data_IF_522563641408
#
_entry.id   IF_522563641408
#
_cell.length_a   1.000
_cell.length_b   1.000
_cell.length_c   1.000
_cell.angle_alpha   90.00
_cell.angle_beta   90.00
_cell.angle_gamma   90.00
#
_symmetry.space_group_name_H-M   'P 1'
#
loop_
_entity.id
_entity.type
_entity.pdbx_description
1 polymer ?
#
# COMPACT_ATOMS: atom_id res chain seq x y z
N UNK A 1 24.02 26.71 -27.20
CA UNK A 1 23.21 24.55 -27.28
C UNK A 1 23.37 24.23 -25.99
N UNK A 2 21.59 24.11 -25.51
CA UNK A 2 21.53 23.31 -24.53
C UNK A 2 21.88 21.85 -24.13
N UNK A 3 22.61 21.22 -23.41
CA UNK A 3 22.79 19.79 -23.11
C UNK A 3 22.49 19.09 -23.33
N UNK A 4 22.11 17.70 -23.88
CA UNK A 4 20.94 16.73 -24.47
C UNK A 4 21.08 16.04 -22.72
N UNK A 5 20.18 15.93 -22.19
CA UNK A 5 19.70 14.76 -21.38
C UNK A 5 19.43 13.70 -21.53
N UNK A 6 20.00 12.85 -20.50
CA UNK A 6 19.50 11.46 -21.15
C UNK A 6 18.50 10.77 -20.46
N UNK A 7 17.65 9.99 -21.09
CA UNK A 7 16.66 9.54 -21.36
C UNK A 7 16.90 8.08 -20.19
N UNK A 8 16.09 8.77 -18.65
CA UNK A 8 16.13 7.31 -18.22
C UNK A 8 15.08 6.67 -18.56
N UNK A 9 14.94 5.12 -18.76
CA UNK A 9 14.31 4.11 -19.21
C UNK A 9 13.98 3.87 -17.75
N UNK A 10 12.95 3.80 -17.28
CA UNK A 10 12.87 3.69 -16.22
C UNK A 10 12.18 1.94 -15.90
N UNK A 11 13.03 1.37 -15.10
CA UNK A 11 12.65 0.04 -14.99
C UNK A 11 11.44 -0.54 -13.89
N UNK A 12 10.29 -0.03 -14.08
CA UNK A 12 9.34 -0.98 -13.54
C UNK A 12 9.62 -2.02 -12.73
N UNK A 13 10.23 -2.29 -11.84
CA UNK A 13 10.40 -3.01 -10.81
C UNK A 13 9.22 -3.36 -10.71
N UNK A 14 8.61 -4.81 -11.09
CA UNK A 14 7.34 -5.40 -10.38
C UNK A 14 7.00 -5.82 -8.96
N UNK A 15 6.12 -5.32 -8.04
CA UNK A 15 5.33 -5.80 -7.06
C UNK A 15 3.72 -5.70 -7.28
N UNK A 16 3.28 -6.91 -8.43
CA UNK A 16 2.16 -7.18 -8.56
C UNK A 16 2.26 -9.11 -8.53
N UNK A 17 3.08 -9.77 -7.82
CA UNK A 17 2.99 -11.32 -7.50
C UNK A 17 1.64 -11.60 -6.89
N UNK A 18 0.33 -12.05 -7.33
CA UNK A 18 -0.24 -12.40 -7.02
C UNK A 18 0.00 -13.60 -5.84
N UNK A 19 -0.40 -13.56 -4.55
CA UNK A 19 -0.68 -14.41 -3.59
C UNK A 19 -1.45 -15.95 -4.55
N UNK A 20 -0.31 -17.33 -4.15
CA UNK A 20 -0.57 -18.07 -5.06
C UNK A 20 -1.21 -18.89 -3.73
N UNK A 21 -2.57 -18.89 -4.11
CA UNK A 21 -3.41 -19.73 -2.81
C UNK A 21 -2.60 -20.96 -2.38
N UNK A 22 -2.23 -21.45 -1.71
CA UNK A 22 -1.59 -23.16 -1.10
C UNK A 22 -2.88 -24.01 -1.40
N UNK A 23 -2.11 -24.59 -3.13
CA UNK A 23 -3.05 -25.71 -2.91
C UNK A 23 -2.84 -26.60 -2.59
N UNK A 24 -4.08 -27.43 -1.67
CA UNK A 24 -3.34 -28.47 -0.94
C UNK A 24 -2.90 -29.43 -2.01
N UNK A 25 -1.96 -30.69 -1.65
CA UNK A 25 -1.49 -31.65 -2.87
C UNK A 25 -2.57 -32.60 -3.08
N UNK A 26 -3.23 -32.47 -4.41
CA UNK A 26 -4.09 -33.80 -4.82
C UNK A 26 -3.50 -34.81 -4.43
N UNK A 27 -3.86 -35.37 -3.01
CA UNK A 27 -3.96 -36.94 -2.73
C UNK A 27 -3.85 -37.65 -3.74
N UNK A 28 -3.11 -38.72 -4.70
CA UNK A 28 -4.28 -39.61 -5.54
C UNK A 28 -4.73 -40.57 -4.63
N UNK A 29 -6.17 -40.40 -4.58
CA UNK A 29 -6.98 -41.79 -4.46
C UNK A 29 -6.41 -43.04 -5.52
N UNK A 30 -5.68 -43.50 -4.87
CA UNK A 30 -5.34 -44.87 -5.55
C UNK A 30 -6.69 -45.64 -5.41
N UNK A 31 -7.69 -46.04 -6.30
CA UNK A 31 -8.40 -47.15 -5.83
C UNK A 31 -7.79 -48.29 -6.55
N UNK A 32 -6.74 -48.85 -5.43
CA UNK A 32 -6.87 -50.65 -5.54
C UNK A 32 -7.81 -51.23 -4.92
N UNK A 33 -8.82 -51.83 -6.42
CA UNK A 33 -9.80 -52.61 -6.22
C UNK A 33 -8.98 -54.05 -5.60
N UNK A 34 -8.50 -54.13 -4.50
CA UNK A 34 -8.29 -55.51 -3.79
C UNK A 34 -9.36 -56.90 -4.14
N UNK A 35 -8.77 -57.77 -5.05
CA UNK A 35 -9.87 -58.64 -5.56
C UNK A 35 -9.78 -60.36 -4.20
N UNK A 36 -11.07 -61.04 -3.32
CA UNK A 36 -10.78 -61.28 -2.16
C UNK A 36 -10.38 -62.54 -2.88
N UNK A 37 -9.43 -63.48 -3.32
CA UNK A 37 -9.52 -64.74 -3.55
C UNK A 37 -7.82 -65.28 -2.81
N UNK A 38 -7.65 -65.24 -1.45
CA UNK A 38 -6.70 -66.06 -0.56
C UNK A 38 -6.91 -65.85 0.73
N UNK A 39 -7.07 -66.96 1.45
CA UNK A 39 -6.62 -66.65 3.27
C UNK A 39 -5.53 -66.94 3.79
N UNK A 40 -4.33 -66.98 3.23
CA UNK A 40 -3.31 -67.20 3.49
C UNK A 40 -2.55 -65.93 3.41
N UNK A 41 -2.76 -64.74 3.31
CA UNK A 41 -2.34 -63.46 3.45
C UNK A 41 -2.63 -62.50 4.28
N UNK A 42 -3.59 -63.05 5.25
CA UNK A 42 -3.82 -62.21 6.27
C UNK A 42 -2.75 -62.22 7.27
N UNK A 43 -2.05 -62.61 7.56
CA UNK A 43 -0.98 -63.01 8.56
C UNK A 43 0.16 -61.84 8.63
N UNK A 44 0.96 -61.94 7.18
CA UNK A 44 2.00 -61.05 6.56
C UNK A 44 1.48 -59.45 6.78
N UNK A 45 0.59 -58.98 6.04
CA UNK A 45 0.12 -57.77 6.24
C UNK A 45 -0.43 -56.86 7.85
N UNK A 46 -0.69 -57.97 8.57
CA UNK A 46 -1.09 -57.37 10.44
C UNK A 46 0.66 -56.50 10.45
N UNK A 47 1.73 -57.32 10.25
CA UNK A 47 2.53 -56.95 10.68
C UNK A 47 3.58 -55.76 10.18
N UNK A 48 3.44 -55.54 8.49
CA UNK A 48 3.43 -54.50 7.73
C UNK A 48 2.83 -53.31 8.28
N UNK A 49 1.78 -53.21 8.47
CA UNK A 49 0.68 -52.06 9.13
C UNK A 49 1.29 -51.19 10.28
N UNK A 50 1.77 -52.07 11.08
CA UNK A 50 2.11 -51.81 12.36
C UNK A 50 3.55 -50.37 12.35
N UNK A 51 4.91 -50.80 11.46
CA UNK A 51 5.55 -50.33 11.17
C UNK A 51 5.77 -49.07 9.88
N UNK A 52 4.63 -49.07 9.85
CA UNK A 52 4.44 -47.78 8.66
C UNK A 52 3.68 -46.28 9.66
N UNK A 53 3.17 -46.89 10.45
CA UNK A 53 2.73 -45.83 11.43
C UNK A 53 3.67 -45.43 12.74
N UNK A 54 4.74 -45.69 12.70
CA UNK A 54 5.81 -45.10 13.55
C UNK A 54 6.66 -44.27 13.19
N UNK A 55 6.87 -43.65 11.74
CA UNK A 55 7.49 -42.87 11.32
C UNK A 55 6.89 -42.11 10.88
N UNK A 56 5.72 -41.74 10.76
CA UNK A 56 4.84 -40.23 9.90
C UNK A 56 4.34 -39.57 10.86
N UNK A 57 5.18 -38.77 12.01
CA UNK A 57 4.92 -38.45 12.91
C UNK A 57 6.04 -36.92 13.52
N UNK A 58 6.90 -36.71 12.52
CA UNK A 58 7.85 -35.82 13.06
C UNK A 58 8.39 -34.63 12.17
N UNK A 59 7.03 -34.32 11.30
CA UNK A 59 7.61 -32.95 10.61
C UNK A 59 6.57 -31.91 10.28
N UNK A 60 5.54 -31.74 11.51
CA UNK A 60 4.82 -30.41 11.77
C UNK A 60 5.78 -29.55 11.79
N UNK A 61 7.26 -28.77 11.02
CA UNK A 61 7.57 -27.90 11.19
C UNK A 61 6.90 -26.77 12.05
N UNK A 62 6.40 -26.48 12.84
CA UNK A 62 5.76 -25.05 13.35
C UNK A 62 6.75 -24.02 12.62
N UNK A 63 5.81 -24.00 11.56
CA UNK A 63 6.01 -22.40 10.69
C UNK A 63 5.74 -21.44 11.67
N UNK A 64 6.65 -20.50 12.64
CA UNK A 64 6.21 -19.77 13.46
C UNK A 64 5.66 -18.34 12.76
N UNK A 65 4.55 -18.18 12.70
CA UNK A 65 4.22 -16.98 12.27
C UNK A 65 4.64 -15.84 13.25
N UNK A 66 6.35 -15.93 12.04
CA UNK A 66 6.55 -14.71 12.59
C UNK A 66 5.87 -13.04 12.04
N UNK A 67 4.99 -12.56 12.99
CA UNK A 67 4.51 -11.48 13.20
C UNK A 67 5.07 -10.44 11.89
N UNK A 68 4.76 -10.12 10.87
CA UNK A 68 5.00 -9.31 10.13
C UNK A 68 5.73 -8.19 10.96
N UNK A 69 6.96 -7.69 10.94
CA UNK A 69 7.64 -7.02 11.54
C UNK A 69 6.57 -5.61 11.29
N UNK A 70 6.30 -5.32 12.33
CA UNK A 70 5.21 -3.86 11.80
C UNK A 70 6.12 -2.98 11.76
N UNK A 71 6.30 -2.03 10.92
CA UNK A 71 6.91 -0.88 10.46
C UNK A 71 7.06 0.41 11.53
N UNK A 72 7.97 0.72 11.70
CA UNK A 72 8.59 1.56 12.93
C UNK A 72 6.91 2.77 12.81
N UNK A 73 6.14 3.10 14.34
CA UNK A 73 5.62 3.94 14.24
C UNK A 73 5.94 5.48 14.04
N UNK A 74 5.70 6.61 13.70
CA UNK A 74 5.72 7.58 14.08
C UNK A 74 7.58 8.00 13.84
N UNK A 75 8.21 8.87 12.46
CA UNK A 75 9.21 9.23 12.56
C UNK A 75 9.51 10.34 13.65
N UNK A 76 10.66 10.31 14.04
CA UNK A 76 11.41 11.44 14.98
C UNK A 76 11.07 12.57 14.13
N UNK A 77 10.61 13.83 15.13
CA UNK A 77 10.68 15.17 14.13
C UNK A 77 11.62 15.87 13.37
N UNK A 78 11.59 15.97 12.20
CA UNK A 78 12.44 16.34 11.43
C UNK A 78 13.06 15.11 10.86
N UNK A 79 12.82 13.98 11.20
CA UNK A 79 13.76 13.01 10.27
C UNK A 79 12.73 12.18 9.77
N UNK A 80 13.56 11.36 8.65
CA UNK A 80 12.73 11.16 7.23
C UNK A 80 13.45 9.48 7.14
N UNK A 81 12.57 8.85 6.60
CA UNK A 81 12.84 7.26 6.33
C UNK A 81 14.13 7.06 5.41
N UNK A 82 14.43 5.93 5.55
CA UNK A 82 15.43 5.43 4.75
C UNK A 82 14.59 5.34 3.14
N UNK A 83 14.64 6.40 2.38
CA UNK A 83 13.88 5.91 1.10
C UNK A 83 15.24 5.42 0.15
N UNK A 84 15.72 4.96 -0.20
CA UNK A 84 16.75 4.43 -1.26
C UNK A 84 17.56 6.02 -1.65
N UNK A 85 17.74 6.48 -0.75
CA UNK A 85 19.00 7.46 -0.63
C UNK A 85 18.82 9.01 -1.06
N UNK A 86 17.66 8.98 -1.46
CA UNK A 86 16.93 10.51 -2.29
C UNK A 86 16.69 11.29 -0.86
N UNK A 87 16.48 10.48 0.84
CA UNK A 87 15.80 11.42 1.45
C UNK A 87 16.69 12.97 1.77
N UNK A 88 18.02 12.75 1.93
CA UNK A 88 18.35 13.96 2.13
C UNK A 88 17.67 15.09 0.47
N UNK A 89 16.98 14.81 0.13
CA UNK A 89 16.62 15.90 -1.30
C UNK A 89 15.79 16.82 -0.91
N UNK A 90 15.15 16.03 0.12
CA UNK A 90 14.10 16.91 0.85
C UNK A 90 14.20 18.23 1.33
N UNK A 91 13.80 19.00 1.27
CA UNK A 91 14.66 20.28 2.25
C UNK A 91 14.20 20.34 3.65
N UNK A 92 12.80 19.58 4.03
CA UNK A 92 12.00 19.47 4.93
C UNK A 92 13.23 18.55 5.84
N UNK A 93 13.70 17.67 5.05
CA UNK A 93 14.56 16.53 6.31
C UNK A 93 15.86 16.83 6.62
N UNK A 94 15.44 16.91 7.93
CA UNK A 94 16.81 17.06 8.92
C UNK A 94 17.81 15.98 9.16
N UNK A 95 17.49 14.53 9.28
CA UNK A 95 18.06 13.72 9.22
C UNK A 95 17.33 12.31 9.24
N UNK A 96 18.32 11.40 8.14
CA UNK A 96 17.88 10.12 8.03
C UNK A 96 17.75 9.05 9.03
N UNK A 97 16.53 8.44 8.93
CA UNK A 97 16.55 7.10 10.76
C UNK A 97 15.79 6.23 10.02
N UNK A 98 16.83 4.79 10.30
CA UNK A 98 16.47 3.58 9.75
C UNK A 98 15.29 3.47 10.69
N UNK A 99 14.31 1.98 10.29
CA UNK A 99 13.95 1.32 11.37
C UNK A 99 14.62 0.52 11.86
N UNK A 100 14.73 -0.79 12.92
CA UNK A 100 15.47 -1.27 12.93
C UNK A 100 14.24 -2.72 13.66
N UNK A 101 14.71 -4.05 14.07
CA UNK A 101 13.85 -5.20 13.59
C UNK A 101 13.16 -5.20 15.20
N UNK A 102 13.71 -4.07 16.32
CA UNK A 102 13.19 -3.93 17.04
C UNK A 102 11.87 -3.20 17.49
N UNK A 103 11.27 -2.17 16.21
CA UNK A 103 10.71 -0.92 16.18
C UNK A 103 11.33 0.12 16.82
N UNK A 104 12.23 -0.11 16.90
CA UNK A 104 13.56 1.60 17.22
C UNK A 104 13.50 2.30 15.76
N UNK A 105 13.51 3.61 16.53
CA UNK A 105 14.69 4.33 15.14
C UNK A 105 15.58 4.72 15.31
N UNK A 106 16.87 4.37 14.44
CA UNK A 106 18.42 4.84 14.65
C UNK A 106 18.61 5.89 14.00
N UNK A 107 19.46 6.57 14.51
CA UNK A 107 19.93 7.81 13.24
C UNK A 107 20.87 6.95 12.75
N UNK A 108 20.61 7.08 11.03
CA UNK A 108 21.46 7.02 10.39
C UNK A 108 22.75 7.75 9.63
N UNK A 109 22.08 9.28 9.39
CA UNK A 109 22.95 10.29 9.34
C UNK A 109 21.65 11.67 9.47
N UNK A 110 23.16 12.90 9.50
CA UNK A 110 22.29 14.05 9.24
C UNK A 110 22.30 14.29 7.95
N UNK A 111 21.44 15.28 7.75
CA UNK A 111 21.82 16.28 6.22
C UNK A 111 22.26 17.27 6.33
N UNK A 112 23.20 18.00 5.88
CA UNK A 112 23.80 19.14 5.66
C UNK A 112 22.85 19.80 6.05
N UNK A 113 23.17 20.51 6.62
CA UNK A 113 21.94 22.33 6.71
C UNK A 113 22.49 23.56 5.21
N UNK A 114 21.02 22.81 4.63
CA UNK A 114 21.45 23.72 3.50
C UNK A 114 20.84 25.11 4.37
N UNK A 115 21.61 26.06 4.31
CA UNK A 115 20.92 27.77 4.31
C UNK A 115 20.06 27.70 3.47
N UNK A 116 19.24 28.03 4.51
CA UNK A 116 17.63 28.46 3.95
C UNK A 116 17.53 29.95 3.07
N UNK A 117 17.80 29.06 1.87
CA UNK A 117 17.83 30.06 0.77
C UNK A 117 16.70 31.18 1.04
N UNK A 118 17.19 32.64 1.59
CA UNK A 118 16.59 34.05 1.91
C UNK A 118 15.82 33.61 0.29
N UNK A 119 14.56 33.69 -0.23
CA UNK A 119 14.32 34.04 -0.83
C UNK A 119 13.00 33.59 -1.13
N UNK A 120 11.76 34.30 -0.67
CA UNK A 120 10.28 34.17 -1.66
C UNK A 120 10.76 34.37 -3.34
N UNK A 121 10.92 32.93 -3.36
CA UNK A 121 10.84 33.00 -5.43
C UNK A 121 9.51 33.41 -5.46
N UNK A 122 9.77 34.40 -6.06
CA UNK A 122 8.39 35.20 -6.59
C UNK A 122 8.04 34.57 -7.70
N UNK A 123 7.28 33.97 -7.73
CA UNK A 123 6.18 32.70 -8.47
C UNK A 123 6.51 33.32 -10.02
N UNK A 124 7.50 33.13 -11.04
CA UNK A 124 7.93 33.71 -12.43
C UNK A 124 5.90 34.05 -13.19
N UNK A 125 6.23 35.25 -13.25
CA UNK A 125 5.11 35.49 -14.35
C UNK A 125 5.01 34.79 -15.36
N UNK A 126 4.10 34.32 -15.93
CA UNK A 126 3.38 33.45 -17.10
C UNK A 126 3.69 32.45 -17.56
N UNK A 127 4.40 31.46 -16.61
CA UNK A 127 4.54 29.85 -16.97
C UNK A 127 3.20 29.46 -17.57
N UNK A 128 2.30 29.40 -18.25
CA UNK A 128 0.73 28.16 -18.69
C UNK A 128 1.06 27.14 -18.53
N UNK A 129 1.33 26.81 -17.05
CA UNK A 129 1.12 25.42 -16.11
C UNK A 129 -0.14 25.42 -16.47
N UNK A 130 0.21 24.02 -17.45
CA UNK A 130 -2.01 23.43 -17.09
C UNK A 130 -1.97 23.54 -16.22
N UNK A 131 -3.43 24.23 -15.62
CA UNK A 131 -4.31 24.51 -14.49
C UNK A 131 -4.61 22.70 -13.41
N UNK A 132 -3.86 21.56 -13.79
CA UNK A 132 -3.97 19.89 -13.31
C UNK A 132 -2.45 19.76 -12.62
N UNK A 133 -1.55 20.56 -12.68
CA UNK A 133 -0.15 20.30 -11.60
C UNK A 133 0.40 20.93 -10.71
N UNK A 134 -0.63 22.09 -10.48
CA UNK A 134 -0.46 22.81 -9.25
C UNK A 134 -1.35 22.04 -7.86
N UNK A 135 -0.94 21.25 -7.44
CA UNK A 135 -1.69 20.49 -6.50
C UNK A 135 -2.68 21.33 -5.81
N UNK A 136 -4.19 20.97 -6.72
CA UNK A 136 -5.24 21.54 -5.19
C UNK A 136 -5.34 21.21 -4.40
N UNK A 137 -5.06 22.38 -3.27
CA UNK A 137 -5.43 22.23 -2.21
C UNK A 137 -6.57 21.82 -1.52
N UNK A 138 -6.82 21.05 -1.22
CA UNK A 138 -8.18 20.35 -0.83
C UNK A 138 -8.78 21.04 0.79
N UNK A 139 -10.10 21.95 0.29
CA UNK A 139 -10.20 22.38 2.13
C UNK A 139 -10.21 21.00 2.96
N UNK A 140 -10.46 21.61 4.49
CA UNK A 140 -10.74 21.25 5.53
C UNK A 140 -11.99 20.50 5.50
N UNK A 141 -11.80 18.63 5.84
CA UNK A 141 -13.67 18.65 5.70
C UNK A 141 -13.83 17.58 4.52
N UNK A 142 -12.80 17.81 3.39
CA UNK A 142 -13.20 17.59 2.00
C UNK A 142 -13.02 15.60 1.58
N UNK A 143 -12.58 15.25 2.59
CA UNK A 143 -12.30 13.78 2.62
C UNK A 143 -13.52 12.94 3.83
N UNK A 144 -14.26 14.18 4.57
CA UNK A 144 -15.40 13.57 5.46
C UNK A 144 -14.62 14.26 6.92
N UNK A 145 -15.07 13.87 7.95
CA UNK A 145 -15.19 14.39 9.04
C UNK A 145 -15.90 14.06 10.80
N UNK A 146 -15.35 13.95 11.59
CA UNK A 146 -16.05 13.76 12.54
C UNK A 146 -17.51 14.43 12.60
N UNK A 147 -18.55 13.42 12.83
CA UNK A 147 -19.86 13.59 12.89
C UNK A 147 -20.83 13.54 11.81
N UNK A 148 -20.34 13.30 10.28
CA UNK A 148 -20.41 13.78 9.17
C UNK A 148 -20.93 12.24 9.26
N UNK A 149 -22.33 12.17 8.67
CA UNK A 149 -22.28 10.46 7.96
C UNK A 149 -22.18 10.02 7.12
N UNK A 150 -22.09 9.06 6.21
CA UNK A 150 -21.95 8.59 5.14
C UNK A 150 -23.01 9.06 4.27
N UNK A 151 -22.36 9.85 2.99
CA UNK A 151 -23.18 10.39 1.89
C UNK A 151 -23.78 8.90 0.78
N UNK A 152 -25.06 9.14 0.67
CA UNK A 152 -25.66 8.03 -0.71
C UNK A 152 -25.29 8.36 -1.92
N UNK A 153 -24.77 7.64 -2.49
CA UNK A 153 -24.69 8.10 -4.28
C UNK A 153 -25.66 8.81 -4.60
N UNK A 154 -26.09 9.74 -5.71
CA UNK A 154 -24.48 10.11 -6.24
C UNK A 154 -23.82 11.33 -5.28
N UNK A 155 -24.05 11.67 -4.09
CA UNK A 155 -23.61 12.35 -3.42
C UNK A 155 -22.27 12.16 -2.85
N UNK A 156 -21.17 12.38 -2.96
CA UNK A 156 -19.69 12.50 -2.44
C UNK A 156 -19.15 13.54 -1.28
N UNK A 157 -18.17 12.94 -0.88
CA UNK A 157 -17.48 14.07 0.16
C UNK A 157 -15.90 14.53 -1.42
N UNK A 158 -16.14 15.40 -1.24
CA UNK A 158 -14.85 16.95 -2.18
C UNK A 158 -14.34 15.74 -2.89
N UNK A 159 -13.38 15.25 -1.79
CA UNK A 159 -11.63 14.42 -2.15
C UNK A 159 -12.57 13.31 -3.43
N UNK A 160 -13.27 12.78 -2.93
CA UNK A 160 -13.54 11.74 -3.81
C UNK A 160 -14.07 12.10 -5.70
N UNK A 161 -14.53 13.18 -5.43
CA UNK A 161 -14.33 13.60 -6.92
C UNK A 161 -13.09 14.01 -7.38
N UNK A 162 -12.02 14.45 -6.37
CA UNK A 162 -10.73 15.12 -7.18
C UNK A 162 -9.77 13.84 -7.00
N UNK A 163 -10.53 12.48 -7.12
CA UNK A 163 -9.35 11.50 -6.52
C UNK A 163 -9.70 10.54 -7.82
N UNK A 164 -10.94 10.95 -9.20
CA UNK A 164 -10.21 10.28 -10.35
C UNK A 164 -9.19 11.41 -11.42
N UNK A 165 -8.52 11.19 -12.13
CA UNK A 165 -8.36 11.05 -13.28
C UNK A 165 -8.76 11.98 -14.44
N UNK A 166 -10.57 11.58 -14.42
CA UNK A 166 -11.30 11.92 -15.88
C UNK A 166 -12.53 11.83 -14.77
N UNK A 167 -13.39 13.02 -14.69
CA UNK A 167 -14.71 13.02 -14.04
C UNK A 167 -14.47 12.82 -12.81
N UNK A 168 -16.02 12.66 -11.92
CA UNK A 168 -15.83 12.84 -10.73
C UNK A 168 -16.23 11.13 -9.84
N UNK A 169 -15.54 10.53 -10.55
CA UNK A 169 -16.13 8.76 -9.84
C UNK A 169 -17.47 8.36 -10.01
N UNK A 170 -18.31 8.80 -10.71
CA UNK A 170 -19.85 9.14 -10.23
C UNK A 170 -20.44 9.76 -9.68
N UNK A 171 -20.12 10.95 -8.76
CA UNK A 171 -20.75 11.18 -8.03
C UNK A 171 -21.08 12.71 -9.04
N UNK A 172 -22.37 13.37 -8.43
CA UNK A 172 -22.81 13.95 -8.84
C UNK A 172 -22.64 15.55 -8.49
N UNK A 173 -22.83 15.62 -6.98
CA UNK A 173 -22.84 16.37 -5.91
C UNK A 173 -22.15 16.24 -5.03
N UNK A 174 -20.64 17.20 -4.66
CA UNK A 174 -19.63 17.73 -3.86
C UNK A 174 -19.81 18.28 -2.56
N UNK A 175 -19.53 17.91 -1.17
CA UNK A 175 -19.96 18.16 -0.20
C UNK A 175 -18.26 18.54 0.79
N UNK A 176 -18.24 18.90 1.64
CA UNK A 176 -17.24 19.12 2.73
C UNK A 176 -17.65 19.16 4.28
N UNK A 177 -17.57 18.16 4.67
CA UNK A 177 -17.71 18.00 5.84
C UNK A 177 -17.33 19.01 7.06
N UNK A 178 -18.79 20.07 7.55
CA UNK A 178 -18.02 21.01 8.74
C UNK A 178 -18.84 20.94 9.84
N UNK A 179 -18.84 21.14 10.85
CA UNK A 179 -19.00 20.67 12.25
C UNK A 179 -19.94 19.77 12.47
N UNK A 180 -19.25 18.38 11.79
CA UNK A 180 -20.08 17.43 12.03
C UNK A 180 -21.42 17.21 10.83
N UNK A 181 -21.98 18.32 9.88
CA UNK A 181 -22.88 18.32 9.21
C UNK A 181 -21.98 18.41 7.53
N UNK A 182 -22.70 18.00 6.56
CA UNK A 182 -22.16 18.21 4.88
C UNK A 182 -23.09 19.30 4.43
N UNK A 183 -21.93 20.06 4.28
CA UNK A 183 -22.40 21.92 3.32
C UNK A 183 -21.99 21.21 1.66
N UNK A 184 -23.29 21.75 1.02
CA UNK A 184 -22.75 21.78 -0.10
C UNK A 184 -21.46 22.11 -0.80
N UNK A 185 -20.49 21.82 -1.75
CA UNK A 185 -19.44 22.91 -1.90
C UNK A 185 -19.59 23.04 -3.81
N UNK A 186 -19.67 21.77 -4.17
CA UNK A 186 -20.09 22.17 -5.68
C UNK A 186 -20.82 20.82 -6.21
N UNK A 187 -20.43 20.68 -7.61
CA UNK A 187 -21.29 19.59 -8.60
C UNK A 187 -19.91 19.35 -9.55
N UNK A 188 -20.10 17.82 -10.09
CA UNK A 188 -19.47 17.16 -10.99
C UNK A 188 -19.84 17.89 -12.65
N UNK A 189 -18.75 18.44 -12.85
CA UNK A 189 -19.14 18.58 -14.07
C UNK A 189 -17.93 17.47 -15.44
N UNK A 190 -18.40 17.64 -16.55
CA UNK A 190 -17.44 16.72 -17.60
C UNK A 190 -15.89 16.83 -17.40
N UNK A 191 -15.86 17.95 -16.97
CA UNK A 191 -13.92 18.59 -16.70
C UNK A 191 -13.70 18.32 -15.37
N UNK A 192 -14.23 17.81 -14.41
CA UNK A 192 -14.51 17.25 -13.10
C UNK A 192 -15.01 18.13 -12.14
N UNK A 193 -14.68 18.23 -10.94
CA UNK A 193 -15.30 18.76 -9.80
C UNK A 193 -15.42 20.17 -9.83
N UNK A 194 -16.49 21.09 -10.16
CA UNK A 194 -16.70 22.53 -10.07
C UNK A 194 -17.26 23.25 -8.91
N UNK A 195 -16.88 24.34 -8.23
CA UNK A 195 -17.50 25.02 -7.53
C UNK A 195 -18.65 25.91 -7.60
N UNK A 196 -19.60 25.44 -6.42
CA UNK A 196 -21.02 26.37 -6.70
C UNK A 196 -21.29 27.74 -6.61
#
# INVERSE_FOLDING_TARGET
MPPKLPEFQGARAGLDAPLRPCHPPRVPLLSRTLSPRSPRLAVELAFGLLIAAALGATTVACREDVPPAQPCRNVPDGGCPRSRGVACEDPTCKAVYLCREDNTWELEKLCPEREASAGPVAPPPDAAISPRDAGFVLPPGASGGPGCRTLQPPDCPLATGFACSTGCCGCEDLFVCESGGWTPWGSCGDAGPEPR
#
